data_IF_993551930706
#
_entry.id   IF_993551930706
#
_cell.length_a   1.000
_cell.length_b   1.000
_cell.length_c   1.000
_cell.angle_alpha   90.00
_cell.angle_beta   90.00
_cell.angle_gamma   90.00
#
_symmetry.space_group_name_H-M   'P 1'
#
loop_
_entity.id
_entity.type
_entity.pdbx_description
1 polymer ?
#
# COMPACT_ATOMS: atom_id res chain seq x y z
N UNK A 1 32.20 -59.35 -3.23
CA UNK A 1 33.41 -58.85 -2.63
C UNK A 1 32.60 -57.88 -1.71
N UNK A 2 32.37 -58.00 -0.22
CA UNK A 2 33.37 -58.69 1.15
C UNK A 2 34.98 -57.90 0.49
N UNK A 3 35.62 -57.54 1.35
CA UNK A 3 35.53 -57.24 2.71
C UNK A 3 36.62 -56.22 3.23
N UNK A 4 37.03 -55.19 4.08
CA UNK A 4 36.35 -55.17 5.95
C UNK A 4 35.51 -53.75 6.30
N UNK A 5 35.12 -53.44 7.20
CA UNK A 5 35.25 -53.82 8.73
C UNK A 5 36.69 -53.19 9.39
N UNK A 6 36.52 -53.41 10.57
CA UNK A 6 37.27 -52.53 11.93
C UNK A 6 37.33 -51.45 12.13
N UNK A 7 36.52 -50.68 13.22
CA UNK A 7 37.00 -51.48 14.96
C UNK A 7 38.30 -49.86 15.29
N UNK A 8 37.66 -49.27 16.48
CA UNK A 8 38.03 -49.07 17.89
C UNK A 8 37.02 -47.38 18.25
N UNK A 9 37.15 -47.33 19.60
CA UNK A 9 36.55 -47.84 20.73
C UNK A 9 36.87 -46.89 22.33
N UNK A 10 34.95 -46.47 22.63
CA UNK A 10 35.38 -46.00 24.18
C UNK A 10 36.52 -45.31 24.75
N UNK A 11 36.44 -44.35 26.09
CA UNK A 11 35.47 -44.30 26.69
C UNK A 11 36.03 -42.60 27.58
N UNK A 12 35.51 -42.50 28.83
CA UNK A 12 35.63 -41.31 30.11
C UNK A 12 34.29 -40.04 29.66
N UNK A 13 33.73 -39.87 30.45
CA UNK A 13 33.34 -40.17 31.53
C UNK A 13 33.76 -38.81 33.11
N UNK A 14 32.69 -38.13 33.56
CA UNK A 14 33.12 -37.73 34.61
C UNK A 14 31.20 -37.14 35.10
N UNK A 15 30.80 -37.54 36.40
CA UNK A 15 29.01 -37.24 36.74
C UNK A 15 29.55 -36.54 38.04
N UNK A 16 29.06 -35.37 38.05
CA UNK A 16 28.82 -34.47 39.35
C UNK A 16 26.63 -34.40 39.73
N UNK A 17 26.58 -35.10 40.86
CA UNK A 17 25.50 -34.79 41.44
C UNK A 17 26.03 -34.04 42.09
N UNK A 18 24.49 -33.00 42.67
CA UNK A 18 24.78 -31.75 43.98
C UNK A 18 22.76 -31.76 44.36
N UNK A 19 22.98 -31.99 45.69
CA UNK A 19 21.49 -32.21 46.25
C UNK A 19 20.85 -30.56 46.35
N UNK A 20 19.17 -30.88 45.80
CA UNK A 20 18.77 -29.27 45.80
C UNK A 20 18.51 -28.91 47.77
N UNK A 21 17.88 -28.12 48.00
CA UNK A 21 17.31 -27.38 49.29
C UNK A 21 15.60 -26.79 48.94
N UNK A 22 14.92 -27.15 49.45
CA UNK A 22 13.57 -26.61 49.88
C UNK A 22 13.44 -25.78 50.75
N UNK A 23 12.88 -24.64 50.36
CA UNK A 23 12.89 -23.60 50.89
C UNK A 23 11.54 -22.70 50.61
N UNK A 24 10.08 -22.86 51.40
CA UNK A 24 9.22 -21.65 51.32
C UNK A 24 9.44 -20.81 52.33
N UNK A 25 8.89 -19.43 51.67
CA UNK A 25 8.86 -18.32 52.45
C UNK A 25 8.36 -16.81 51.77
N UNK A 26 7.38 -16.27 52.65
CA UNK A 26 6.64 -15.58 51.93
C UNK A 26 7.25 -13.81 51.42
N UNK A 27 6.77 -12.78 50.65
CA UNK A 27 6.98 -11.28 50.77
C UNK A 27 8.26 -11.47 50.34
N UNK A 28 8.77 -10.38 49.46
CA UNK A 28 8.15 -9.17 49.59
C UNK A 28 7.90 -8.28 47.99
N UNK A 29 6.82 -7.34 47.96
CA UNK A 29 6.57 -6.49 46.91
C UNK A 29 7.86 -5.99 45.87
N UNK A 30 7.50 -6.09 45.10
CA UNK A 30 7.10 -4.95 43.81
C UNK A 30 8.00 -5.36 42.48
N UNK A 31 6.93 -5.57 41.54
CA UNK A 31 6.19 -5.31 39.91
C UNK A 31 5.24 -5.73 39.10
N UNK A 32 4.63 -4.09 39.58
CA UNK A 32 2.89 -4.54 38.79
C UNK A 32 3.64 -3.84 38.03
N UNK A 33 3.35 -4.08 36.49
CA UNK A 33 3.55 -3.08 35.37
C UNK A 33 2.36 -4.12 34.00
N UNK A 34 1.05 -3.60 33.89
CA UNK A 34 0.68 -4.03 32.91
C UNK A 34 0.09 -4.88 31.85
N UNK A 35 -1.00 -4.81 31.24
CA UNK A 35 -2.01 -5.76 30.69
C UNK A 35 -1.13 -4.92 28.96
N UNK A 36 -0.33 -5.99 28.42
CA UNK A 36 -0.20 -5.74 27.47
C UNK A 36 -0.97 -6.11 26.07
N UNK A 37 -2.30 -5.39 26.58
CA UNK A 37 -3.33 -5.57 24.92
C UNK A 37 -2.46 -4.60 24.12
N UNK A 38 -2.76 -5.78 22.89
CA UNK A 38 -2.27 -5.22 21.54
C UNK A 38 -3.27 -4.92 21.30
N UNK A 39 -2.65 -3.22 21.08
CA UNK A 39 -4.15 -2.00 20.40
C UNK A 39 -4.41 -2.35 18.83
N UNK A 40 -5.40 -1.64 19.13
CA UNK A 40 -5.64 -1.98 16.87
C UNK A 40 -5.03 -0.67 16.09
N UNK A 41 -4.08 -1.49 15.14
CA UNK A 41 -3.49 -0.37 14.28
C UNK A 41 -4.24 -0.27 13.50
N UNK A 42 -5.12 0.45 14.37
CA UNK A 42 -6.39 1.46 13.06
C UNK A 42 -5.33 2.12 12.19
N UNK A 43 -4.78 1.63 10.91
CA UNK A 43 -4.66 2.16 9.67
C UNK A 43 -5.44 3.59 8.87
N UNK A 44 -4.67 4.78 10.09
CA UNK A 44 -5.34 6.55 9.94
C UNK A 44 -4.87 6.89 8.54
N UNK A 45 -5.33 6.56 7.37
CA UNK A 45 -4.72 7.15 5.65
C UNK A 45 -5.07 8.24 6.04
N UNK A 46 -4.01 9.53 6.51
CA UNK A 46 -3.81 10.32 6.36
C UNK A 46 -3.89 10.88 4.82
N UNK A 47 -4.86 10.97 4.33
CA UNK A 47 -5.32 11.47 3.05
C UNK A 47 -4.52 12.86 2.89
N UNK A 48 -3.77 13.44 2.46
CA UNK A 48 -3.25 14.88 2.29
C UNK A 48 -4.10 15.42 0.91
N UNK A 49 -4.80 16.09 1.92
CA UNK A 49 -6.24 17.03 0.97
C UNK A 49 -5.42 17.86 0.39
N UNK A 50 -5.38 17.79 -1.04
CA UNK A 50 -4.84 18.47 -2.53
C UNK A 50 -5.72 19.48 -2.35
N UNK A 51 -5.42 21.00 -2.43
CA UNK A 51 -6.09 22.38 -2.34
C UNK A 51 -6.52 22.45 -3.76
N UNK A 52 -7.62 22.20 -4.26
CA UNK A 52 -8.33 22.54 -6.07
C UNK A 52 -7.86 24.02 -6.31
N UNK A 53 -7.84 24.14 -7.11
CA UNK A 53 -7.68 25.49 -8.05
C UNK A 53 -9.13 26.13 -8.43
N UNK A 54 -9.82 27.29 -8.44
CA UNK A 54 -11.21 27.03 -9.23
C UNK A 54 -11.20 28.13 -10.04
N UNK A 55 -11.39 27.44 -11.37
CA UNK A 55 -11.35 28.34 -12.79
C UNK A 55 -12.24 27.62 -13.10
N UNK A 56 -14.08 28.30 -13.89
CA UNK A 56 -14.51 27.54 -14.48
C UNK A 56 -15.10 25.77 -14.25
N UNK A 57 -14.77 25.65 -12.92
CA UNK A 57 -14.84 24.23 -12.81
C UNK A 57 -13.95 24.11 -11.24
N UNK A 58 -13.36 22.68 -11.07
CA UNK A 58 -12.37 22.17 -10.76
C UNK A 58 -11.14 22.11 -10.85
N UNK A 59 -10.00 22.35 -10.84
CA UNK A 59 -8.77 22.14 -11.09
C UNK A 59 -7.83 21.54 -10.44
N UNK A 60 -7.75 19.98 -10.32
CA UNK A 60 -6.54 19.58 -9.28
C UNK A 60 -5.04 19.27 -9.79
N UNK A 61 -3.73 19.55 -9.54
CA UNK A 61 -2.58 19.68 -9.42
C UNK A 61 -2.33 18.34 -9.09
N UNK A 62 -1.92 17.51 -9.01
CA UNK A 62 -1.48 16.07 -8.75
C UNK A 62 0.17 15.45 -9.03
N UNK A 63 0.94 15.63 -8.11
CA UNK A 63 2.63 15.05 -8.03
C UNK A 63 2.01 13.74 -7.35
N UNK A 64 3.25 12.80 -7.57
CA UNK A 64 3.45 11.61 -7.16
C UNK A 64 2.97 11.34 -5.60
N UNK A 65 3.94 12.21 -4.81
CA UNK A 65 3.65 12.27 -3.54
C UNK A 65 2.27 12.57 -2.84
N UNK A 66 1.48 12.98 -3.65
CA UNK A 66 0.03 13.05 -3.21
C UNK A 66 -0.96 11.56 -3.52
N UNK A 67 -0.26 10.45 -3.88
CA UNK A 67 -0.71 9.32 -4.14
C UNK A 67 -0.33 7.77 -2.88
N UNK A 68 -1.46 7.54 -2.14
CA UNK A 68 -0.98 6.46 -1.18
C UNK A 68 -0.04 5.08 -2.09
N UNK A 69 0.83 5.17 -1.55
CA UNK A 69 1.28 3.45 -2.86
C UNK A 69 0.98 2.13 -2.15
N UNK A 70 0.80 1.61 -3.33
CA UNK A 70 -0.10 0.01 -2.61
C UNK A 70 1.09 -1.28 -2.84
N UNK A 71 1.15 -2.24 -1.59
CA UNK A 71 2.16 -3.13 -1.74
C UNK A 71 1.37 -4.47 -1.42
N UNK A 72 1.86 -5.90 -2.20
CA UNK A 72 1.60 -6.89 -2.51
C UNK A 72 2.92 -7.38 -1.77
N UNK A 73 2.19 -8.67 -0.87
CA UNK A 73 3.40 -9.66 -0.07
C UNK A 73 3.79 -10.86 -0.44
N UNK A 74 4.30 -11.41 -1.17
CA UNK A 74 5.09 -12.40 -1.81
C UNK A 74 6.54 -12.90 -1.14
N UNK A 75 6.80 -14.05 -1.34
CA UNK A 75 7.17 -15.42 -0.92
C UNK A 75 8.45 -15.77 -1.92
N UNK A 76 9.75 -15.34 -1.46
CA UNK A 76 10.62 -15.86 -2.32
C UNK A 76 11.35 -17.11 -1.46
N UNK A 77 12.41 -17.77 -2.16
CA UNK A 77 13.04 -18.91 -1.90
C UNK A 77 14.74 -18.30 -1.67
N UNK A 78 15.46 -18.42 -0.37
CA UNK A 78 16.17 -18.03 -0.52
C UNK A 78 17.31 -19.05 0.23
N UNK A 79 17.57 -19.92 -0.80
CA UNK A 79 18.02 -21.63 -0.30
C UNK A 79 17.24 -22.51 0.21
N UNK A 80 17.41 -22.12 1.43
CA UNK A 80 16.45 -23.09 2.52
C UNK A 80 15.42 -22.55 2.97
N UNK A 81 15.15 -20.79 3.50
CA UNK A 81 14.26 -20.00 3.84
C UNK A 81 13.80 -19.76 3.32
N UNK A 82 12.29 -19.06 3.50
CA UNK A 82 11.68 -18.38 2.78
C UNK A 82 10.72 -16.84 3.21
N UNK A 83 11.70 -15.84 2.37
CA UNK A 83 11.20 -14.56 2.60
C UNK A 83 10.57 -13.65 2.20
N UNK A 84 9.60 -12.62 2.69
CA UNK A 84 8.45 -12.16 2.78
C UNK A 84 9.27 -10.97 2.12
N UNK A 85 8.80 -10.48 0.64
CA UNK A 85 9.10 -9.58 -0.19
C UNK A 85 8.13 -8.61 -0.10
N UNK A 86 7.71 -7.54 -0.30
CA UNK A 86 6.97 -6.53 -0.57
C UNK A 86 7.26 -5.95 -1.99
N UNK A 87 5.87 -5.65 -3.01
CA UNK A 87 6.00 -5.32 -4.28
C UNK A 87 5.13 -4.20 -4.40
N UNK A 88 5.63 -3.11 -4.71
CA UNK A 88 4.93 -2.01 -5.37
C UNK A 88 3.70 -2.71 -6.43
N UNK A 89 2.33 -2.24 -6.54
CA UNK A 89 1.81 -2.83 -7.48
C UNK A 89 0.84 -1.40 -7.82
N UNK A 90 0.50 -0.17 -6.96
CA UNK A 90 -0.44 0.98 -7.51
C UNK A 90 0.31 1.84 -6.72
N UNK A 91 -0.50 3.45 -7.26
CA UNK A 91 -0.54 4.53 -6.34
C UNK A 91 -2.00 4.96 -6.43
N UNK A 92 -2.55 4.75 -5.39
CA UNK A 92 -3.71 5.39 -5.27
C UNK A 92 -4.33 6.86 -4.68
N UNK A 93 -5.23 7.12 -4.89
CA UNK A 93 -5.85 8.93 -4.38
C UNK A 93 -7.50 8.91 -4.58
N UNK A 94 -7.86 9.48 -3.14
CA UNK A 94 -9.19 9.98 -3.57
C UNK A 94 -9.34 11.59 -3.19
N UNK A 95 -9.70 12.16 -4.48
CA UNK A 95 -9.84 13.56 -4.74
C UNK A 95 -12.18 13.98 -4.36
N UNK A 96 -11.92 14.94 -3.39
CA UNK A 96 -13.43 15.20 -3.23
C UNK A 96 -13.96 15.85 -5.12
N UNK A 97 -15.39 15.36 -5.50
CA UNK A 97 -15.80 16.46 -6.79
C UNK A 97 -16.85 16.89 -5.90
N UNK A 98 -16.90 18.47 -6.13
CA UNK A 98 -17.25 19.56 -6.10
C UNK A 98 -18.53 20.09 -7.25
N UNK A 99 -19.68 20.12 -6.79
CA UNK A 99 -20.55 20.52 -8.13
C UNK A 99 -21.54 19.51 -8.85
N UNK A 100 -21.62 18.11 -8.48
CA UNK A 100 -22.54 17.37 -9.24
C UNK A 100 -23.47 17.75 -8.90
N UNK A 101 -24.38 18.47 -9.27
CA UNK A 101 -25.90 18.18 -8.84
C UNK A 101 -27.25 18.07 -10.22
N UNK A 102 -26.09 17.15 -11.04
CA UNK A 102 -26.87 16.21 -11.59
C UNK A 102 -27.11 17.11 -12.95
N UNK A 103 -26.17 17.97 -13.58
CA UNK A 103 -26.04 17.97 -14.81
C UNK A 103 -25.05 17.88 -15.36
N UNK A 104 -24.62 17.68 -16.93
CA UNK A 104 -23.43 16.91 -17.66
C UNK A 104 -22.46 17.70 -17.20
N UNK A 105 -21.50 17.01 -16.70
CA UNK A 105 -20.21 17.53 -16.37
C UNK A 105 -18.88 16.88 -17.71
N UNK A 106 -17.78 17.81 -17.37
CA UNK A 106 -16.48 17.42 -18.84
C UNK A 106 -15.46 16.90 -17.47
N UNK A 107 -15.17 15.51 -17.52
CA UNK A 107 -13.97 15.51 -16.83
C UNK A 107 -12.83 15.35 -17.86
N UNK A 108 -11.81 16.32 -17.80
CA UNK A 108 -10.50 16.27 -18.60
C UNK A 108 -9.23 16.08 -17.77
N UNK A 109 -8.53 14.92 -17.83
CA UNK A 109 -7.76 13.99 -16.94
C UNK A 109 -6.11 13.88 -17.87
N UNK A 110 -5.19 15.05 -17.48
CA UNK A 110 -4.45 14.73 -18.22
C UNK A 110 -2.99 14.28 -17.79
N UNK A 111 -1.74 13.75 -18.35
CA UNK A 111 -0.63 13.54 -17.08
C UNK A 111 0.40 12.68 -17.74
N UNK A 112 1.41 12.36 -17.31
CA UNK A 112 2.47 11.77 -17.65
C UNK A 112 3.04 10.93 -16.37
N UNK A 113 4.21 10.32 -16.52
CA UNK A 113 5.00 8.86 -15.43
C UNK A 113 6.51 8.95 -15.96
N UNK A 114 7.02 9.59 -16.57
CA UNK A 114 8.06 10.24 -17.30
C UNK A 114 8.96 9.04 -17.70
N UNK A 115 8.12 8.06 -18.71
CA UNK A 115 8.53 6.76 -19.49
C UNK A 115 8.41 5.80 -19.12
N UNK A 116 7.49 5.86 -17.45
CA UNK A 116 7.27 4.43 -16.86
C UNK A 116 5.80 3.80 -17.34
N UNK A 117 5.55 3.34 -18.02
CA UNK A 117 4.41 2.65 -18.74
C UNK A 117 3.63 1.92 -17.31
N UNK A 118 2.69 2.57 -17.40
CA UNK A 118 1.65 2.11 -16.54
C UNK A 118 0.05 2.30 -17.35
N UNK A 119 -1.28 1.65 -16.08
CA UNK A 119 -2.43 2.12 -16.66
C UNK A 119 -2.79 3.04 -15.44
N UNK A 120 -3.27 4.31 -16.10
CA UNK A 120 -4.21 4.82 -15.40
C UNK A 120 -5.70 4.21 -15.04
N UNK A 121 -6.72 4.59 -14.00
CA UNK A 121 -8.14 4.21 -13.90
C UNK A 121 -8.37 5.19 -12.96
N UNK A 122 -9.84 5.84 -13.29
CA UNK A 122 -10.52 7.06 -12.64
C UNK A 122 -11.72 6.87 -12.88
N UNK A 123 -12.88 7.07 -11.28
CA UNK A 123 -13.97 6.17 -11.31
C UNK A 123 -14.18 7.12 -10.31
N UNK A 124 -16.15 7.88 -10.43
CA UNK A 124 -17.02 8.52 -9.69
C UNK A 124 -17.85 7.93 -9.74
N UNK A 125 -18.79 7.88 -8.78
CA UNK A 125 -20.27 7.45 -9.16
C UNK A 125 -20.03 6.33 -10.67
N UNK A 126 -21.07 6.84 -11.74
CA UNK A 126 -21.10 6.23 -12.75
C UNK A 126 -20.52 6.62 -13.66
N UNK A 127 -19.08 7.57 -13.48
CA UNK A 127 -18.10 7.47 -14.25
C UNK A 127 -17.47 6.62 -14.35
N UNK A 128 -16.76 5.95 -15.51
CA UNK A 128 -15.61 5.79 -15.39
C UNK A 128 -14.42 5.42 -16.62
N UNK A 129 -13.45 5.68 -16.26
CA UNK A 129 -12.59 5.48 -17.81
C UNK A 129 -10.99 5.44 -17.29
N UNK A 130 -10.38 4.80 -17.84
CA UNK A 130 -8.93 4.62 -18.15
C UNK A 130 -7.99 4.48 -19.49
N UNK A 131 -7.17 4.33 -19.32
CA UNK A 131 -5.57 5.09 -19.97
C UNK A 131 -4.61 4.26 -19.59
N UNK A 132 -3.17 3.93 -21.11
CA UNK A 132 -2.25 3.13 -20.40
C UNK A 132 -1.14 3.60 -21.45
N UNK A 133 -0.01 3.59 -21.01
CA UNK A 133 1.71 4.30 -21.44
C UNK A 133 2.02 5.25 -20.41
N UNK A 134 2.93 5.68 -20.57
CA UNK A 134 3.89 6.88 -20.15
C UNK A 134 3.24 8.22 -20.04
N UNK A 135 1.96 8.44 -20.81
CA UNK A 135 1.18 10.01 -21.15
C UNK A 135 0.01 9.40 -20.79
N UNK A 136 -0.87 10.37 -20.02
CA UNK A 136 -2.69 9.56 -20.17
C UNK A 136 -3.20 11.15 -20.64
N UNK A 137 -4.42 10.97 -21.16
CA UNK A 137 -5.49 11.98 -21.75
C UNK A 137 -6.79 11.01 -21.90
N UNK A 138 -7.66 11.67 -20.73
CA UNK A 138 -8.72 11.28 -20.88
C UNK A 138 -9.49 12.29 -20.68
N UNK A 139 -10.56 12.71 -21.54
CA UNK A 139 -11.14 13.79 -21.83
C UNK A 139 -12.88 12.77 -22.17
N UNK A 140 -13.52 13.23 -21.34
CA UNK A 140 -14.57 12.76 -21.17
C UNK A 140 -16.39 13.64 -20.84
N UNK A 141 -17.46 14.05 -21.53
CA UNK A 141 -18.55 14.33 -21.03
C UNK A 141 -19.39 13.45 -20.85
N UNK A 142 -20.32 13.71 -19.38
CA UNK A 142 -21.71 12.46 -19.09
C UNK A 142 -22.23 13.63 -17.93
N UNK A 143 -23.23 13.00 -17.77
CA UNK A 143 -24.31 13.31 -16.75
C UNK A 143 -23.63 12.46 -15.73
N UNK A 144 -23.13 12.42 -14.59
CA UNK A 144 -23.38 11.32 -13.25
C UNK A 144 -24.50 11.81 -12.14
N UNK A 145 -25.65 12.46 -12.53
CA UNK A 145 -26.77 12.52 -11.87
C UNK A 145 -26.42 12.57 -10.40
N UNK A 146 -25.93 12.93 -9.99
CA UNK A 146 -25.68 13.34 -7.88
C UNK A 146 -24.35 12.42 -7.37
N UNK A 147 -24.14 11.23 -8.65
CA UNK A 147 -23.48 10.41 -8.26
C UNK A 147 -21.82 10.70 -7.83
N UNK A 148 -21.35 11.39 -8.26
CA UNK A 148 -20.34 11.71 -8.04
C UNK A 148 -19.60 12.64 -7.39
N UNK A 149 -19.52 12.66 -6.33
CA UNK A 149 -18.79 13.24 -5.15
C UNK A 149 -17.34 13.05 -4.59
N UNK A 150 -16.61 11.82 -4.79
CA UNK A 150 -15.58 11.68 -5.04
C UNK A 150 -14.75 10.79 -5.83
N UNK A 151 -13.80 11.21 -6.87
CA UNK A 151 -13.11 10.12 -7.76
C UNK A 151 -11.78 9.41 -7.30
N UNK A 152 -11.87 8.21 -7.36
CA UNK A 152 -11.19 7.59 -7.25
C UNK A 152 -10.14 7.34 -8.11
N UNK A 153 -8.62 7.57 -8.01
CA UNK A 153 -7.60 7.27 -8.85
C UNK A 153 -6.07 5.99 -8.96
N UNK A 154 -6.27 5.32 -9.42
CA UNK A 154 -5.16 4.20 -9.39
C UNK A 154 -4.41 4.11 -10.61
N UNK A 155 -3.16 4.46 -10.65
CA UNK A 155 -2.15 4.06 -11.47
C UNK A 155 -1.43 2.53 -10.81
N UNK A 156 -1.73 2.09 -11.95
CA UNK A 156 -1.05 0.44 -11.73
C UNK A 156 0.41 -0.13 -11.90
N UNK A 157 0.94 -0.69 -11.58
CA UNK A 157 2.46 -0.82 -11.65
C UNK A 157 2.66 -2.08 -12.23
N UNK A 158 3.23 -2.24 -13.09
CA UNK A 158 3.69 -3.86 -13.18
C UNK A 158 5.26 -4.06 -13.42
N UNK A 159 6.07 -2.91 -13.17
CA UNK A 159 7.56 -3.54 -12.98
C UNK A 159 8.20 -2.16 -11.94
N UNK A 160 9.52 -1.29 -12.16
CA UNK A 160 10.15 -0.57 -11.54
C UNK A 160 9.29 1.06 -11.23
N UNK A 161 9.11 1.30 -9.87
CA UNK A 161 8.10 2.33 -9.35
C UNK A 161 9.09 3.91 -10.73
N UNK A 162 7.97 4.50 -10.98
CA UNK A 162 8.41 6.06 -11.85
C UNK A 162 8.92 6.90 -10.91
N UNK A 163 10.12 7.78 -11.00
CA UNK A 163 10.37 8.76 -10.57
C UNK A 163 9.82 9.84 -9.90
N UNK A 164 8.66 9.95 -11.07
CA UNK A 164 7.36 11.33 -10.51
C UNK A 164 6.65 10.65 -11.25
N UNK A 165 5.18 11.46 -10.89
CA UNK A 165 4.23 10.98 -11.68
C UNK A 165 3.38 12.53 -11.57
N UNK A 166 2.86 12.98 -12.89
CA UNK A 166 2.29 14.34 -12.87
C UNK A 166 1.05 14.21 -13.53
N UNK A 167 0.09 14.76 -12.88
CA UNK A 167 -1.48 14.37 -13.52
C UNK A 167 -2.08 16.07 -13.12
N UNK A 168 -3.12 16.34 -14.16
CA UNK A 168 -3.91 17.89 -14.09
C UNK A 168 -5.10 16.98 -14.40
N UNK A 169 -6.30 17.34 -13.57
CA UNK A 169 -7.81 17.04 -13.90
C UNK A 169 -8.56 18.45 -13.79
N UNK A 170 -9.24 18.44 -14.06
CA UNK A 170 -9.93 19.47 -14.82
C UNK A 170 -11.41 18.40 -14.71
N UNK A 171 -12.66 19.29 -13.44
CA UNK A 171 -13.61 18.76 -13.65
C UNK A 171 -14.48 20.35 -13.44
N UNK A 172 -15.58 20.18 -14.86
CA UNK A 172 -16.02 21.61 -15.44
C UNK A 172 -17.51 21.06 -15.56
N UNK A 173 -18.18 22.55 -15.53
CA UNK A 173 -19.69 22.09 -16.50
C UNK A 173 -19.54 21.80 -17.61
N UNK A 174 -20.67 21.15 -18.33
CA UNK A 174 -20.35 20.82 -19.92
C UNK A 174 -21.27 22.29 -20.24
N UNK A 175 -20.85 23.55 -21.13
CA UNK A 175 -21.25 24.67 -22.02
C UNK A 175 -20.93 23.77 -23.42
#
# INVERSE_FOLDING_TARGET
MKIFSVLRVLPLSLSLLYAGVAGAGEADSCCSLDKLLLDDETLSQTQGAVDPLYIDGVLYQLSKEDFTPVYISHYIQAGRERIRVERLVAYTLSIPVYGDIGQELLFDINGRSDGYSMNLSASCGTFSASDSGDKYVISKRMTTAQSCTSMRLSFTVSGSPPPSIDLSILIAEAF
#
